data_IF_562947686708
#
_entry.id   IF_562947686708
#
_cell.length_a   1.000
_cell.length_b   1.000
_cell.length_c   1.000
_cell.angle_alpha   90.00
_cell.angle_beta   90.00
_cell.angle_gamma   90.00
#
_symmetry.space_group_name_H-M   'P 1'
#
loop_
_entity.id
_entity.type
_entity.pdbx_description
1 polymer ?
#
# COMPACT_ATOMS: atom_id res chain seq x y z
N UNK A 1 -6.58 -12.75 -21.74
CA UNK A 1 -7.28 -12.81 -20.89
C UNK A 1 -8.98 -11.95 -20.83
N UNK A 2 -9.39 -11.41 -21.93
CA UNK A 2 -10.84 -10.71 -22.01
C UNK A 2 -11.55 -9.86 -21.43
N UNK A 3 -10.68 -9.04 -20.78
CA UNK A 3 -10.97 -8.18 -19.54
C UNK A 3 -11.03 -6.31 -20.97
N UNK A 4 -12.14 -6.50 -21.22
CA UNK A 4 -12.34 -4.85 -22.22
C UNK A 4 -11.47 -3.97 -21.21
N UNK A 5 -10.43 -3.28 -22.15
CA UNK A 5 -9.69 -2.37 -21.29
C UNK A 5 -10.27 -0.96 -21.45
N UNK A 6 -10.40 -0.16 -20.51
CA UNK A 6 -10.74 1.74 -20.67
C UNK A 6 -9.90 2.26 -21.84
N UNK A 7 -10.09 2.67 -22.63
CA UNK A 7 -9.89 3.17 -23.76
C UNK A 7 -8.23 4.14 -23.85
N UNK A 8 -7.46 3.85 -22.70
CA UNK A 8 -6.75 4.83 -22.10
C UNK A 8 -5.12 3.62 -21.92
N UNK A 9 -6.13 2.03 -21.32
CA UNK A 9 -5.05 1.06 -21.06
C UNK A 9 -4.33 1.00 -22.22
N UNK A 10 -2.80 -0.13 -21.73
CA UNK A 10 -1.78 -0.34 -22.97
C UNK A 10 -1.92 -1.59 -22.65
N UNK A 11 -1.98 -2.34 -23.60
CA UNK A 11 -1.90 -3.94 -24.25
C UNK A 11 -0.38 -4.61 -24.62
N UNK A 12 -0.03 -5.27 -24.85
CA UNK A 12 0.79 -6.00 -25.25
C UNK A 12 1.13 -5.79 -26.87
N UNK A 13 0.38 -5.48 -27.32
CA UNK A 13 0.86 -4.75 -29.18
C UNK A 13 1.46 -3.63 -28.76
N UNK A 14 1.18 -2.85 -27.83
CA UNK A 14 1.60 -1.19 -27.64
C UNK A 14 3.14 -1.72 -26.99
N UNK A 15 3.33 -2.36 -25.63
CA UNK A 15 4.82 -2.48 -25.58
C UNK A 15 5.52 -3.43 -26.57
N UNK A 16 5.12 -3.91 -27.47
CA UNK A 16 6.10 -4.52 -28.69
C UNK A 16 6.37 -3.81 -29.27
N UNK A 17 5.63 -2.72 -29.81
CA UNK A 17 5.59 -1.41 -30.72
C UNK A 17 6.60 -0.33 -30.17
N UNK A 18 7.36 -0.12 -29.00
CA UNK A 18 8.06 0.70 -28.30
C UNK A 18 9.62 0.24 -28.98
N UNK A 19 10.40 1.62 -29.15
CA UNK A 19 11.96 1.39 -29.61
C UNK A 19 12.47 0.06 -28.70
N UNK A 20 12.09 -0.50 -27.54
CA UNK A 20 12.37 -1.01 -26.61
C UNK A 20 11.41 -2.20 -26.66
N UNK A 21 11.07 -3.23 -27.19
CA UNK A 21 9.93 -3.56 -27.05
C UNK A 21 10.29 -5.03 -26.14
N UNK A 22 9.67 -4.88 -25.71
CA UNK A 22 8.74 -6.55 -24.79
C UNK A 22 6.93 -6.40 -24.00
N UNK A 23 7.07 -7.95 -23.72
CA UNK A 23 5.77 -7.97 -23.09
C UNK A 23 5.44 -7.67 -22.31
N UNK A 24 4.10 -7.94 -22.07
CA UNK A 24 3.03 -7.55 -20.98
C UNK A 24 3.27 -8.77 -19.86
N UNK A 25 3.95 -8.62 -18.40
CA UNK A 25 4.27 -9.67 -17.69
C UNK A 25 2.87 -9.93 -17.67
N UNK A 26 1.92 -9.90 -17.47
CA UNK A 26 0.36 -10.73 -17.15
C UNK A 26 0.17 -11.03 -15.65
N UNK A 27 1.05 -10.63 -14.75
CA UNK A 27 1.22 -11.36 -13.68
C UNK A 27 1.50 -10.00 -12.46
N UNK A 28 1.72 -10.67 -11.33
CA UNK A 28 2.28 -9.86 -9.99
C UNK A 28 3.24 -9.51 -10.12
N UNK A 29 3.54 -8.00 -9.42
CA UNK A 29 4.62 -7.18 -9.24
C UNK A 29 5.62 -7.72 -8.38
N UNK A 30 6.91 -8.27 -8.89
CA UNK A 30 7.92 -9.11 -7.80
C UNK A 30 8.62 -7.48 -7.21
N UNK A 31 8.87 -5.95 -8.14
CA UNK A 31 9.34 -5.09 -7.08
C UNK A 31 8.61 -3.49 -7.81
N UNK A 32 8.34 -2.89 -7.04
CA UNK A 32 7.95 -1.52 -7.28
C UNK A 32 8.26 -0.95 -8.74
N UNK A 33 9.75 -1.04 -8.79
CA UNK A 33 10.37 -0.28 -10.37
C UNK A 33 9.41 -1.02 -11.40
N UNK A 34 9.33 -2.37 -11.73
CA UNK A 34 8.04 -3.01 -12.46
C UNK A 34 7.52 -1.93 -13.26
N UNK A 35 6.62 -0.90 -12.07
CA UNK A 35 5.61 -0.09 -12.03
C UNK A 35 5.89 0.94 -13.38
N UNK A 36 7.53 1.23 -13.62
CA UNK A 36 8.19 2.17 -14.57
C UNK A 36 7.96 1.66 -15.71
N UNK A 37 7.56 0.11 -16.24
CA UNK A 37 7.27 -0.61 -17.39
C UNK A 37 6.06 -0.14 -17.49
N UNK A 38 4.95 -0.01 -16.81
CA UNK A 38 3.40 0.45 -17.42
C UNK A 38 3.35 1.78 -17.90
N UNK A 39 2.71 1.79 -18.81
CA UNK A 39 2.23 3.32 -19.82
C UNK A 39 1.66 4.37 -18.54
N UNK A 40 2.32 5.06 -18.80
CA UNK A 40 1.80 6.54 -17.76
C UNK A 40 2.35 6.97 -15.97
N UNK A 41 3.65 5.30 -15.51
CA UNK A 41 4.10 5.51 -14.71
C UNK A 41 5.57 6.24 -15.40
N UNK A 42 6.08 7.30 -14.83
CA UNK A 42 7.28 7.68 -15.02
C UNK A 42 8.21 7.61 -13.81
N UNK A 43 9.40 7.35 -13.81
CA UNK A 43 9.99 7.21 -12.75
C UNK A 43 9.83 8.20 -11.45
N UNK A 44 9.46 9.72 -11.40
CA UNK A 44 8.92 10.46 -10.70
C UNK A 44 7.55 9.88 -10.16
N UNK A 45 6.93 9.61 -10.80
CA UNK A 45 5.90 9.10 -10.06
C UNK A 45 5.89 7.90 -9.54
N UNK A 46 6.57 6.93 -9.48
CA UNK A 46 6.38 5.62 -8.86
C UNK A 46 7.60 5.81 -7.73
N UNK A 47 8.65 6.87 -7.89
CA UNK A 47 9.59 7.33 -6.57
C UNK A 47 8.23 8.24 -5.70
N UNK A 48 7.39 8.92 -6.28
CA UNK A 48 6.39 9.58 -5.14
C UNK A 48 5.53 8.40 -4.81
N UNK A 49 5.04 7.55 -5.45
CA UNK A 49 4.34 6.27 -4.68
C UNK A 49 4.78 5.50 -4.11
N UNK A 50 6.55 5.28 -4.19
CA UNK A 50 7.13 4.21 -2.85
C UNK A 50 7.16 4.64 -1.89
N UNK A 51 6.64 5.66 -0.58
CA UNK A 51 6.35 5.50 0.10
C UNK A 51 4.73 5.36 0.96
N UNK A 52 4.13 4.65 -0.01
CA UNK A 52 2.83 4.47 0.00
C UNK A 52 2.37 2.83 -0.21
N UNK A 53 3.29 2.62 -1.29
CA UNK A 53 3.28 0.99 -2.04
C UNK A 53 4.02 -0.23 -1.53
N UNK A 54 3.73 -1.24 -1.18
CA UNK A 54 4.38 -2.37 -0.43
C UNK A 54 3.97 -3.51 -1.82
N UNK A 55 4.82 -4.44 -1.94
CA UNK A 55 4.64 -5.86 -2.72
C UNK A 55 4.66 -6.36 -1.41
N UNK A 56 3.35 -7.25 -1.54
CA UNK A 56 3.06 -8.12 -0.19
C UNK A 56 2.19 -9.45 -0.54
N UNK A 57 2.00 -10.06 0.21
CA UNK A 57 1.05 -11.66 -0.48
C UNK A 57 -0.30 -11.14 0.82
N UNK A 58 -0.53 -10.10 0.46
CA UNK A 58 -1.79 -9.41 0.89
C UNK A 58 -2.68 -8.00 0.32
N UNK A 59 -3.57 -8.27 0.42
CA UNK A 59 -4.13 -7.29 -0.17
C UNK A 59 -4.36 -5.87 1.10
N UNK A 60 -4.40 -6.68 2.26
CA UNK A 60 -5.50 -6.04 2.95
C UNK A 60 -4.63 -4.79 3.93
N UNK A 61 -5.05 -3.73 4.22
CA UNK A 61 -4.73 -2.26 4.66
C UNK A 61 -4.75 -1.98 5.81
N UNK A 62 -4.30 -1.70 7.13
CA UNK A 62 -4.04 -1.88 8.39
C UNK A 62 -4.37 -0.38 8.67
N UNK A 63 -5.89 -0.06 8.99
CA UNK A 63 -6.30 1.63 9.65
C UNK A 63 -5.66 2.13 10.47
N UNK A 64 -5.42 1.21 11.39
CA UNK A 64 -4.39 1.88 12.67
C UNK A 64 -3.51 2.51 11.74
N UNK A 65 -2.48 2.13 10.73
CA UNK A 65 -0.92 2.42 10.48
C UNK A 65 -1.10 3.17 9.14
N UNK A 66 -2.17 2.77 8.22
CA UNK A 66 -2.58 3.59 7.03
C UNK A 66 -1.85 5.42 7.04
N UNK A 67 -1.63 5.90 6.04
CA UNK A 67 -0.94 7.36 6.34
C UNK A 67 -2.16 7.72 5.50
N UNK A 68 -2.62 8.58 5.79
CA UNK A 68 -3.60 10.12 4.86
C UNK A 68 -3.88 9.55 3.32
N UNK A 69 -2.80 9.31 2.56
CA UNK A 69 -2.60 9.39 1.42
C UNK A 69 -3.27 7.84 0.94
N UNK A 70 -2.83 6.63 2.11
CA UNK A 70 -3.33 5.13 1.78
C UNK A 70 -4.78 4.82 1.47
N UNK A 71 -5.39 5.75 3.27
CA UNK A 71 -6.57 5.53 3.61
C UNK A 71 -7.57 6.58 2.78
N UNK A 72 -6.86 7.26 1.89
CA UNK A 72 -7.73 8.05 0.70
C UNK A 72 -7.57 6.96 -0.66
N UNK A 73 -6.74 6.76 -1.42
CA UNK A 73 -6.34 5.58 -2.10
C UNK A 73 -7.65 4.18 -2.33
N UNK A 74 -8.22 3.77 -1.08
CA UNK A 74 -8.91 2.67 -0.63
C UNK A 74 -10.02 3.05 -1.49
N UNK A 75 -11.06 4.39 -1.14
CA UNK A 75 -12.47 4.75 -2.24
C UNK A 75 -12.46 6.31 -2.38
N UNK A 76 -12.83 6.48 -3.18
CA UNK A 76 -13.40 8.00 -3.61
C UNK A 76 -14.19 8.67 -2.50
N UNK A 77 -14.54 7.83 -1.57
CA UNK A 77 -15.75 8.50 -0.72
C UNK A 77 -15.16 8.74 0.43
N UNK A 78 -13.34 8.47 0.83
CA UNK A 78 -12.58 9.11 1.46
C UNK A 78 -11.88 10.21 1.24
N UNK A 79 -12.17 11.22 1.76
CA UNK A 79 -11.74 12.56 1.53
C UNK A 79 -10.70 12.51 2.51
N UNK A 80 -9.69 13.77 2.59
CA UNK A 80 -8.42 14.00 3.59
C UNK A 80 -9.41 14.07 4.74
N UNK A 81 -10.56 14.90 4.78
CA UNK A 81 -10.95 15.33 5.89
C UNK A 81 -11.05 13.94 6.97
N UNK A 82 -12.04 12.86 6.54
CA UNK A 82 -12.36 11.69 6.56
C UNK A 82 -11.07 10.95 7.23
N UNK A 83 -9.87 10.69 6.14
CA UNK A 83 -8.68 10.21 6.72
C UNK A 83 -8.43 10.76 7.94
N UNK A 84 -8.72 12.29 7.89
CA UNK A 84 -7.90 12.85 9.06
C UNK A 84 -8.66 12.53 10.87
N UNK A 85 -10.06 12.22 10.45
CA UNK A 85 -10.79 11.97 11.50
C UNK A 85 -10.49 10.65 11.82
N UNK A 86 -10.28 9.35 11.00
CA UNK A 86 -9.80 8.51 11.05
C UNK A 86 -8.52 8.15 12.03
N UNK A 87 -7.83 8.92 11.49
CA UNK A 87 -6.36 9.05 11.99
C UNK A 87 -6.69 9.98 13.42
N UNK A 88 -7.20 10.88 13.76
CA UNK A 88 -7.27 11.49 15.15
C UNK A 88 -8.30 10.56 16.09
N UNK A 89 -8.70 9.60 15.73
CA UNK A 89 -9.90 8.37 16.47
C UNK A 89 -8.77 7.48 17.35
N UNK A 90 -7.91 7.27 16.25
CA UNK A 90 -6.88 6.02 16.33
C UNK A 90 -5.85 6.57 17.05
N UNK A 91 -5.43 7.72 16.87
CA UNK A 91 -4.38 8.46 18.29
C UNK A 91 -4.71 8.60 19.71
N UNK A 92 -6.29 8.30 19.69
CA UNK A 92 -7.46 8.65 21.28
C UNK A 92 -7.11 7.06 22.04
N UNK A 93 -7.69 6.21 20.95
CA UNK A 93 -7.46 4.47 20.96
C UNK A 93 -7.34 3.59 19.37
N UNK A 94 -6.48 2.76 19.54
CA UNK A 94 -6.59 1.63 18.27
C UNK A 94 -8.15 1.34 17.86
N UNK A 95 -8.16 1.33 16.59
CA UNK A 95 -9.28 1.06 16.28
C UNK A 95 -9.33 -1.32 16.26
N UNK A 96 -9.77 -1.43 16.80
CA UNK A 96 -10.13 -3.04 16.84
C UNK A 96 -11.04 -3.30 15.93
N UNK A 97 -12.32 -2.58 16.21
CA UNK A 97 -13.37 -3.16 15.02
C UNK A 97 -13.50 -1.70 14.44
N UNK A 98 -14.09 -1.20 13.00
CA UNK A 98 -14.44 -0.67 12.47
C UNK A 98 -16.03 -0.02 12.49
N UNK A 99 -16.90 -0.97 13.41
CA UNK A 99 -17.83 -0.41 14.33
C UNK A 99 -17.73 0.77 14.91
N UNK A 100 -16.64 0.64 15.69
CA UNK A 100 -16.28 1.83 16.37
C UNK A 100 -16.40 3.13 15.84
N UNK A 101 -16.06 2.97 14.22
CA UNK A 101 -16.60 4.30 13.34
C UNK A 101 -17.55 5.12 13.13
N UNK A 102 -18.27 4.05 13.72
CA UNK A 102 -19.79 4.33 13.01
C UNK A 102 -20.49 5.77 13.64
N UNK A 103 -19.95 6.44 14.72
CA UNK A 103 -20.41 7.54 15.10
C UNK A 103 -19.84 8.98 14.79
N UNK A 104 -18.29 8.46 14.19
CA UNK A 104 -17.12 9.29 13.76
C UNK A 104 -17.28 9.57 12.27
N UNK A 105 -17.85 8.66 11.74
CA UNK A 105 -17.71 9.08 10.20
C UNK A 105 -19.60 9.33 9.33
N UNK A 106 -19.46 9.85 8.44
CA UNK A 106 -20.06 9.82 7.78
C UNK A 106 -21.21 8.35 7.27
N UNK A 107 -22.28 8.06 7.05
CA UNK A 107 -23.00 6.94 6.70
C UNK A 107 -22.30 6.72 5.92
N UNK A 108 -22.15 7.19 4.94
CA UNK A 108 -21.50 6.53 3.50
C UNK A 108 -20.16 5.91 3.47
N UNK A 109 -19.27 6.61 4.39
CA UNK A 109 -17.66 6.27 4.50
C UNK A 109 -17.79 5.31 5.17
N UNK A 110 -18.58 5.27 6.63
CA UNK A 110 -18.93 4.39 7.30
C UNK A 110 -19.13 2.44 6.59
N UNK A 111 -20.17 2.56 5.37
CA UNK A 111 -20.32 1.73 4.83
C UNK A 111 -19.50 1.22 4.28
N UNK A 112 -18.93 2.05 2.92
CA UNK A 112 -17.61 1.58 2.44
C UNK A 112 -16.52 1.16 3.10
N UNK A 113 -16.34 1.28 4.87
CA UNK A 113 -15.08 0.62 5.61
C UNK A 113 -15.66 -0.43 5.77
N UNK A 114 -16.88 -0.36 6.38
CA UNK A 114 -17.40 -1.96 7.03
C UNK A 114 -17.38 -3.57 5.18
N UNK A 115 -17.39 -2.18 4.09
CA UNK A 115 -17.55 -3.18 2.72
C UNK A 115 -16.06 -4.01 2.92
N UNK A 116 -15.07 -2.93 2.82
CA UNK A 116 -13.48 -2.83 2.24
C UNK A 116 -13.41 -4.36 3.65
N UNK A 117 -14.01 -3.97 4.61
CA UNK A 117 -13.05 -5.05 5.90
C UNK A 117 -14.36 -6.37 5.55
N UNK A 118 -15.38 -6.04 4.81
CA UNK A 118 -16.36 -7.79 4.66
C UNK A 118 -14.85 -8.45 3.71
N UNK A 119 -14.60 -7.92 2.76
CA UNK A 119 -13.50 -8.31 1.61
C UNK A 119 -12.38 -8.70 1.88
N UNK A 120 -11.96 -8.36 2.92
CA UNK A 120 -10.61 -8.57 3.14
C UNK A 120 -9.49 -7.56 3.42
N UNK A 121 -9.50 -6.41 2.82
CA UNK A 121 -9.10 -5.41 2.18
C UNK A 121 -8.90 -3.95 2.94
N UNK A 122 -9.63 -4.18 4.15
CA UNK A 122 -9.15 -3.33 5.56
C UNK A 122 -9.25 -4.25 6.67
N UNK A 123 -8.27 -4.25 7.49
CA UNK A 123 -7.98 -4.82 9.11
C UNK A 123 -7.60 -3.73 9.74
N UNK A 124 -7.64 -4.61 11.40
CA UNK A 124 -6.93 -3.33 12.70
C UNK A 124 -5.19 -3.68 12.80
N UNK A 125 -5.31 -5.15 12.13
CA UNK A 125 -3.70 -5.47 12.34
C UNK A 125 -3.09 -6.00 11.21
N UNK A 126 -1.41 -5.36 11.48
CA UNK A 126 -0.50 -6.19 10.29
C UNK A 126 0.14 -7.33 11.12
N UNK A 127 0.35 -8.17 9.74
CA UNK A 127 0.75 -9.53 9.68
C UNK A 127 2.26 -9.29 9.87
N UNK A 128 2.86 -8.18 8.81
CA UNK A 128 4.27 -7.73 8.44
C UNK A 128 4.87 -7.00 9.38
N UNK A 129 6.39 -6.79 9.59
CA UNK A 129 6.26 -5.33 10.71
C UNK A 129 7.76 -5.05 9.83
N UNK A 130 7.89 -3.93 9.47
CA UNK A 130 9.15 -3.21 9.52
C UNK A 130 9.66 -2.82 10.33
N UNK A 131 11.15 -3.40 10.73
CA UNK A 131 12.14 -2.49 11.57
C UNK A 131 12.82 -1.91 10.90
N UNK A 132 13.46 -0.57 11.30
CA UNK A 132 14.31 0.51 10.85
C UNK A 132 15.19 0.30 12.05
N UNK A 133 16.24 0.34 12.22
CA UNK A 133 17.47 0.82 13.18
C UNK A 133 18.85 1.45 12.62
N UNK A 134 19.05 3.03 13.10
CA UNK A 134 20.49 3.36 12.79
C UNK A 134 21.27 3.86 13.41
N UNK A 135 22.36 3.45 13.61
CA UNK A 135 23.54 3.44 15.25
C UNK A 135 24.49 4.38 14.20
N UNK A 136 24.87 5.16 14.42
CA UNK A 136 26.18 6.31 14.87
C UNK A 136 27.07 5.98 15.63
N UNK A 137 28.64 5.47 14.87
CA UNK A 137 29.58 5.14 15.64
C UNK A 137 30.62 6.19 15.00
N UNK A 138 31.51 7.19 15.73
CA UNK A 138 32.08 7.82 15.22
C UNK A 138 32.40 8.68 13.93
N UNK A 139 32.55 8.43 13.02
CA UNK A 139 32.58 9.16 11.64
C UNK A 139 31.77 8.33 10.67
N UNK A 140 31.17 6.89 11.20
CA UNK A 140 30.56 5.85 10.51
C UNK A 140 28.69 5.60 10.64
N UNK A 141 28.20 5.36 9.84
CA UNK A 141 26.80 5.29 10.32
C UNK A 141 26.21 3.87 9.67
N UNK A 142 25.51 2.75 10.35
CA UNK A 142 25.05 2.05 9.77
C UNK A 142 23.35 1.75 9.93
N UNK A 143 22.78 1.39 9.17
CA UNK A 143 21.74 1.13 8.91
C UNK A 143 21.23 -0.10 8.80
N UNK A 144 20.30 -0.79 9.84
CA UNK A 144 19.89 -2.15 9.19
C UNK A 144 18.51 -2.02 9.37
N UNK A 145 17.77 -3.17 8.39
CA UNK A 145 16.74 -2.62 8.14
C UNK A 145 16.01 -4.16 7.64
N UNK A 146 14.48 -4.34 8.50
CA UNK A 146 14.17 -6.34 8.82
C UNK A 146 12.77 -6.07 8.33
N UNK A 147 12.41 -7.24 7.98
CA UNK A 147 10.96 -7.16 8.05
C UNK A 147 10.75 -8.98 8.60
N UNK A 148 9.75 -8.85 9.22
CA UNK A 148 9.00 -10.16 10.14
C UNK A 148 7.41 -10.36 9.97
N UNK A 149 7.42 -11.49 9.13
CA UNK A 149 6.35 -11.67 9.77
C UNK A 149 6.10 -12.42 10.71
N UNK A 150 4.61 -12.16 11.61
CA UNK A 150 4.43 -11.96 13.25
C UNK A 150 3.80 -13.55 13.08
N UNK A 151 2.85 -13.72 11.60
CA UNK A 151 2.50 -14.82 11.85
C UNK A 151 3.11 -16.57 11.90
N UNK A 152 4.20 -16.28 11.34
CA UNK A 152 5.49 -17.03 10.86
C UNK A 152 6.11 -17.47 12.06
N UNK A 153 6.40 -16.03 12.50
CA UNK A 153 7.78 -15.60 13.25
C UNK A 153 8.34 -15.79 12.27
N UNK A 154 8.83 -15.61 11.08
CA UNK A 154 9.56 -15.25 9.78
C UNK A 154 10.23 -14.07 9.85
N UNK A 155 11.84 -14.09 9.75
CA UNK A 155 12.49 -12.87 9.38
C UNK A 155 12.54 -12.98 7.53
N UNK A 156 11.83 -12.20 6.81
CA UNK A 156 11.24 -12.41 5.81
C UNK A 156 12.69 -11.10 4.84
N UNK A 157 13.03 -10.45 5.33
CA UNK A 157 14.36 -9.59 4.73
C UNK A 157 15.15 -9.21 6.32
N UNK A 158 16.68 -9.13 5.96
CA UNK A 158 17.91 -8.47 6.48
C UNK A 158 18.48 -8.20 6.15
N UNK A 159 19.10 -6.35 5.79
CA UNK A 159 19.78 -5.77 5.60
C UNK A 159 20.71 -4.87 6.52
N UNK A 160 21.89 -5.12 6.21
CA UNK A 160 22.34 -3.98 7.06
C UNK A 160 23.50 -3.06 5.59
N UNK A 161 23.55 -1.53 5.84
CA UNK A 161 23.75 -0.84 4.85
C UNK A 161 25.01 0.23 5.90
#
# INVERSE_FOLDING_TARGET
DGLSLPVSGAEDLYYRSLPQAYRCKNGPLDTLQELSLVKGFTPEIVERLRPHLAINDTAQVNINTATTEVLMALDLQIDRDTAEAIIAYRQTEPVENVAQLEDVLAQQVYIVLKTLANLDQLGTTSRRYGIETSEQVNDGSRRLVAEVDKQSNKLLLFKVN
#
